data_IF_626355433010
#
_entry.id   IF_626355433010
#
_cell.length_a   1.000
_cell.length_b   1.000
_cell.length_c   1.000
_cell.angle_alpha   90.00
_cell.angle_beta   90.00
_cell.angle_gamma   90.00
#
_symmetry.space_group_name_H-M   'P 1'
#
loop_
_entity.id
_entity.type
_entity.pdbx_description
1 polymer ?
#
# COMPACT_ATOMS: atom_id res chain seq x y z
N UNK A 1 0.70 -0.70 -7.71
CA UNK A 1 0.56 -1.94 -8.95
C UNK A 1 0.72 -3.37 -7.82
N UNK A 2 0.95 -3.23 -6.49
CA UNK A 2 0.67 -4.88 -5.58
C UNK A 2 -0.77 -4.94 -5.73
N UNK A 3 -1.02 -3.40 -4.90
CA UNK A 3 -2.10 -3.79 -4.17
C UNK A 3 -3.47 -4.16 -5.66
N UNK A 4 -3.23 -3.59 -6.69
CA UNK A 4 -4.38 -4.33 -7.66
C UNK A 4 -4.07 -5.57 -7.74
N UNK A 5 -2.85 -6.21 -8.07
CA UNK A 5 -2.26 -7.39 -8.33
C UNK A 5 -2.86 -8.29 -7.47
N UNK A 6 -2.73 -8.18 -6.27
CA UNK A 6 -3.36 -8.91 -5.29
C UNK A 6 -5.17 -9.27 -5.23
N UNK A 7 -5.16 -7.86 -5.10
CA UNK A 7 -6.61 -8.46 -5.38
C UNK A 7 -7.92 -9.21 -7.05
N UNK A 8 -6.74 -9.06 -7.74
CA UNK A 8 -7.01 -9.86 -8.99
C UNK A 8 -6.56 -10.97 -9.28
N UNK A 9 -5.12 -11.14 -8.39
CA UNK A 9 -4.80 -12.64 -8.48
C UNK A 9 -4.15 -12.61 -7.29
N UNK A 10 -4.67 -13.18 -5.94
CA UNK A 10 -4.01 -13.64 -4.63
C UNK A 10 -3.00 -14.45 -5.13
N UNK A 11 -3.18 -15.52 -5.73
CA UNK A 11 -2.22 -16.20 -6.12
C UNK A 11 -0.77 -16.29 -6.96
N UNK A 12 -0.75 -15.26 -6.96
CA UNK A 12 0.87 -15.19 -7.79
C UNK A 12 2.19 -14.94 -7.38
N UNK A 13 1.46 -14.74 -5.42
CA UNK A 13 2.92 -14.45 -4.25
C UNK A 13 2.12 -15.43 -3.54
N UNK A 14 3.21 -15.96 -2.41
CA UNK A 14 3.18 -16.38 -1.57
C UNK A 14 3.24 -15.12 -0.07
N UNK A 15 3.91 -14.03 -0.42
CA UNK A 15 4.47 -12.82 0.36
C UNK A 15 4.61 -11.67 -0.74
N UNK A 16 3.94 -10.60 -0.13
CA UNK A 16 3.73 -9.21 -0.78
C UNK A 16 4.59 -8.30 0.38
N UNK A 17 5.26 -7.49 -0.19
CA UNK A 17 6.00 -6.23 0.41
C UNK A 17 5.31 -4.69 -0.10
N UNK A 18 4.28 -4.09 0.41
CA UNK A 18 3.60 -2.94 0.22
C UNK A 18 4.41 -1.59 0.97
N UNK A 19 5.58 -1.26 0.26
CA UNK A 19 6.18 0.08 1.14
C UNK A 19 5.70 1.65 0.21
N UNK A 20 5.18 2.32 0.94
CA UNK A 20 4.68 3.47 0.74
C UNK A 20 3.78 3.19 0.01
N UNK A 21 2.45 2.13 -0.04
CA UNK A 21 2.07 2.16 -1.01
C UNK A 21 0.68 2.92 -1.12
N UNK A 22 0.84 3.49 -2.77
CA UNK A 22 -0.44 4.16 -3.23
C UNK A 22 -1.66 3.09 -3.57
N UNK A 23 -2.79 3.08 -2.51
CA UNK A 23 -3.86 1.95 -2.78
C UNK A 23 -5.38 2.80 -2.90
N UNK A 24 -5.54 3.86 -2.41
CA UNK A 24 -6.73 4.80 -2.25
C UNK A 24 -6.43 5.52 -3.65
N UNK A 25 -6.56 5.48 -4.90
CA UNK A 25 -5.72 6.13 -5.88
C UNK A 25 -6.75 7.00 -6.11
N UNK A 26 -7.90 7.29 -6.03
CA UNK A 26 -9.19 8.13 -6.81
C UNK A 26 -9.32 8.93 -5.53
N UNK A 27 -9.14 8.45 -3.97
CA UNK A 27 -9.47 9.93 -2.73
C UNK A 27 -8.06 10.51 -3.03
N UNK A 28 -7.01 10.19 -2.98
CA UNK A 28 -5.50 10.53 -3.13
C UNK A 28 -5.33 11.54 -4.25
N UNK A 29 -5.57 11.11 -5.59
CA UNK A 29 -5.88 12.46 -7.08
C UNK A 29 -6.50 13.27 -6.81
N UNK A 30 -8.30 13.55 -5.53
CA UNK A 30 -8.91 13.78 -5.97
C UNK A 30 -9.00 15.21 -4.95
N UNK A 31 -7.80 14.90 -3.99
CA UNK A 31 -7.28 15.91 -3.41
C UNK A 31 -6.38 16.18 -3.42
N UNK A 32 -6.21 17.58 -3.90
CA UNK A 32 -5.32 18.93 -4.39
C UNK A 32 -4.31 19.64 -3.32
N UNK A 33 -4.70 19.24 -1.99
CA UNK A 33 -3.86 19.73 -0.97
C UNK A 33 -3.16 18.51 -0.82
N UNK A 34 -3.07 17.78 -1.02
CA UNK A 34 -1.06 16.99 -1.14
C UNK A 34 -0.55 17.30 -2.20
N UNK A 35 0.75 17.58 -2.19
CA UNK A 35 1.68 17.72 -2.87
C UNK A 35 2.02 16.86 -3.90
N UNK A 36 2.26 17.72 -5.18
CA UNK A 36 1.68 16.52 -6.82
C UNK A 36 0.81 16.47 -7.31
N UNK A 37 -0.41 16.15 -6.37
CA UNK A 37 -1.51 15.43 -7.01
C UNK A 37 -2.19 16.41 -8.05
N UNK A 38 -2.00 18.01 -8.47
CA UNK A 38 -2.54 17.77 -9.52
C UNK A 38 -1.39 18.17 -10.88
N UNK A 39 -0.04 18.30 -10.22
CA UNK A 39 0.65 17.58 -11.34
C UNK A 39 0.59 16.30 -11.69
N UNK A 40 0.63 15.50 -11.32
CA UNK A 40 0.01 14.00 -11.65
C UNK A 40 -1.32 13.83 -12.59
N UNK A 41 -2.02 15.12 -12.40
CA UNK A 41 -2.77 14.58 -13.49
C UNK A 41 -2.71 14.56 -14.78
N UNK A 42 -1.73 15.50 -15.55
CA UNK A 42 -1.31 15.11 -16.86
C UNK A 42 -0.60 13.97 -16.78
N UNK A 43 -0.16 12.63 -16.06
CA UNK A 43 0.28 11.30 -16.31
C UNK A 43 -0.86 10.30 -16.20
N UNK A 44 -1.84 10.56 -15.15
CA UNK A 44 -2.76 9.15 -14.21
C UNK A 44 -4.24 9.52 -15.40
N UNK A 45 -4.61 11.65 -15.34
CA UNK A 45 -5.97 11.55 -15.54
C UNK A 45 -6.14 13.08 -14.75
N UNK A 46 -7.40 13.74 -14.92
CA UNK A 46 -7.85 14.26 -13.60
C UNK A 46 -9.14 13.37 -13.59
N UNK A 47 -9.06 12.75 -12.22
CA UNK A 47 -10.03 12.20 -11.55
C UNK A 47 -11.75 13.02 -11.25
N UNK A 48 -11.74 14.62 -11.54
CA UNK A 48 -12.79 15.59 -11.83
C UNK A 48 -13.83 15.54 -12.94
N UNK A 49 -13.12 14.27 -14.02
CA UNK A 49 -13.63 14.16 -15.17
C UNK A 49 -13.96 12.70 -14.82
N UNK A 50 -15.37 11.88 -15.34
CA UNK A 50 -15.90 11.05 -15.16
C UNK A 50 -15.27 9.74 -15.70
N UNK A 51 -14.43 9.62 -17.34
CA UNK A 51 -13.77 8.83 -17.87
C UNK A 51 -12.53 8.60 -17.06
N UNK A 52 -11.88 9.25 -16.29
CA UNK A 52 -10.51 9.27 -15.71
C UNK A 52 -11.23 8.83 -14.43
N UNK A 53 -12.06 8.93 -13.77
CA UNK A 53 -12.76 8.98 -12.02
C UNK A 53 -12.62 7.20 -12.46
N UNK A 54 -13.42 6.84 -13.57
CA UNK A 54 -14.18 5.36 -13.45
C UNK A 54 -13.03 4.74 -13.94
N UNK A 55 -11.81 5.03 -14.66
CA UNK A 55 -11.00 4.27 -15.24
C UNK A 55 -9.90 4.05 -13.55
N UNK A 56 -10.02 4.71 -12.82
CA UNK A 56 -9.02 4.80 -11.56
C UNK A 56 -9.82 4.05 -10.72
N UNK A 57 -10.92 4.11 -10.80
CA UNK A 57 -11.77 3.59 -10.00
C UNK A 57 -11.67 1.89 -10.02
N UNK A 58 -11.36 1.35 -11.18
CA UNK A 58 -11.64 0.37 -11.77
C UNK A 58 -10.54 -0.47 -11.36
N UNK A 59 -9.22 -0.07 -11.08
CA UNK A 59 -7.83 -0.57 -10.69
C UNK A 59 -7.66 0.10 -9.14
N UNK A 60 -8.33 1.09 -8.40
CA UNK A 60 -7.87 0.99 -7.22
C UNK A 60 -7.86 0.54 -6.22
N UNK A 61 -6.93 0.02 -5.70
CA UNK A 61 -6.58 -1.36 -4.71
C UNK A 61 -7.96 -1.55 -3.09
N UNK A 62 -8.04 -0.36 -2.91
CA UNK A 62 -9.22 0.20 -1.88
C UNK A 62 -10.51 -0.48 -2.09
N UNK A 63 -10.70 0.32 -3.29
CA UNK A 63 -12.14 -0.02 -3.51
C UNK A 63 -12.41 -1.25 -4.33
N UNK A 64 -11.37 -2.42 -4.98
CA UNK A 64 -11.27 -3.67 -5.98
C UNK A 64 -10.97 -4.65 -4.47
N UNK A 65 -11.54 -4.80 -3.28
CA UNK A 65 -11.41 -6.20 -2.62
C UNK A 65 -12.48 -6.79 -2.60
N UNK A 66 -12.26 -8.26 -2.66
CA UNK A 66 -12.88 -9.30 -2.54
C UNK A 66 -13.17 -9.73 -1.38
N UNK A 67 -13.91 -10.25 -0.88
CA UNK A 67 -14.13 -11.77 0.31
C UNK A 67 -13.16 -12.68 -0.38
N UNK A 68 -11.69 -13.12 0.24
CA UNK A 68 -10.42 -14.06 -0.42
C UNK A 68 -9.74 -14.21 0.67
N UNK A 69 -9.27 -15.20 0.22
CA UNK A 69 -7.65 -15.01 0.67
C UNK A 69 -6.80 -14.41 -0.21
N UNK A 70 -6.24 -13.98 0.83
CA UNK A 70 -4.69 -12.80 0.49
C UNK A 70 -3.27 -13.60 0.89
N UNK A 71 -2.28 -13.29 -0.07
CA UNK A 71 -1.14 -13.64 0.25
C UNK A 71 -0.47 -13.47 2.10
N UNK A 72 0.30 -13.30 2.25
CA UNK A 72 1.30 -12.70 3.90
C UNK A 72 1.39 -11.59 3.22
N UNK A 73 1.24 -10.24 3.97
CA UNK A 73 1.51 -8.80 3.55
C UNK A 73 2.59 -8.02 4.45
N UNK A 74 3.15 -7.69 4.39
CA UNK A 74 4.05 -6.34 4.96
C UNK A 74 3.57 -5.00 4.45
N UNK A 75 2.93 -4.15 5.38
CA UNK A 75 2.72 -2.71 4.84
C UNK A 75 3.73 -2.06 5.72
N UNK A 76 4.76 -1.27 4.70
CA UNK A 76 5.04 -0.15 5.71
C UNK A 76 4.85 1.37 5.09
N UNK A 77 5.13 2.39 6.09
CA UNK A 77 4.32 3.63 5.86
C UNK A 77 5.57 4.47 6.90
N UNK A 78 5.43 6.17 6.22
CA UNK A 78 5.90 6.75 7.81
C UNK A 78 4.65 7.87 7.86
N UNK A 79 4.60 8.18 8.84
CA UNK A 79 3.83 8.89 9.64
C UNK A 79 3.72 10.54 8.94
N UNK A 80 4.97 10.76 8.93
CA UNK A 80 5.21 12.28 8.02
C UNK A 80 5.68 12.35 6.58
N UNK A 81 5.04 11.14 5.95
CA UNK A 81 4.87 11.06 4.41
C UNK A 81 3.70 12.04 3.78
N UNK A 82 4.29 13.03 3.08
CA UNK A 82 3.17 14.14 2.54
C UNK A 82 3.16 13.39 0.90
N UNK A 83 3.31 12.54 0.41
CA UNK A 83 2.93 12.24 -0.72
C UNK A 83 2.39 10.96 -0.63
N UNK A 84 2.22 9.76 0.11
CA UNK A 84 1.26 8.78 0.59
C UNK A 84 0.96 9.25 2.14
N UNK A 85 -0.12 9.64 2.22
CA UNK A 85 -0.34 9.94 3.07
C UNK A 85 -0.26 8.24 4.40
N UNK A 86 -0.33 8.36 5.89
CA UNK A 86 -0.19 7.65 6.36
C UNK A 86 -1.26 6.67 6.50
N UNK A 87 -2.47 7.53 6.45
CA UNK A 87 -3.85 7.07 6.79
C UNK A 87 -4.57 6.12 5.33
N UNK A 88 -3.69 6.53 4.14
CA UNK A 88 -4.46 5.23 3.32
C UNK A 88 -3.85 4.37 3.46
N UNK A 89 -2.56 3.80 3.52
CA UNK A 89 -1.83 2.20 3.76
C UNK A 89 -3.10 1.53 5.04
N UNK A 90 -3.01 2.44 6.34
CA UNK A 90 -3.89 2.14 7.51
C UNK A 90 -5.02 2.10 7.19
N UNK A 91 -5.92 2.74 6.39
CA UNK A 91 -7.37 2.04 6.31
C UNK A 91 -7.32 1.23 5.15
N UNK A 92 -6.74 0.92 4.30
CA UNK A 92 -6.62 0.00 3.18
C UNK A 92 -5.87 -1.59 3.99
N UNK A 93 -5.20 -1.48 5.00
CA UNK A 93 -5.06 -2.62 5.75
C UNK A 93 -6.27 -3.06 6.83
N UNK A 94 -6.72 -1.92 7.46
CA UNK A 94 -8.26 -2.23 8.50
C UNK A 94 -9.38 -3.01 7.65
N UNK A 95 -9.26 -2.14 6.31
CA UNK A 95 -10.40 -3.01 5.18
C UNK A 95 -10.21 -4.50 4.94
N UNK A 96 -8.69 -4.47 4.73
CA UNK A 96 -8.32 -6.06 4.50
C UNK A 96 -8.59 -7.01 5.66
N UNK A 97 -8.04 -7.01 6.71
CA UNK A 97 -8.47 -7.19 7.80
C UNK A 97 -9.84 -7.99 7.61
N UNK A 98 -10.93 -6.94 7.64
CA UNK A 98 -11.91 -7.17 7.64
C UNK A 98 -12.64 -8.38 6.64
N UNK A 99 -11.88 -8.23 5.58
CA UNK A 99 -12.64 -8.52 4.45
C UNK A 99 -12.01 -10.55 4.07
N UNK A 100 -10.32 -10.13 4.50
CA UNK A 100 -9.93 -11.72 3.53
C UNK A 100 -10.65 -12.68 4.85
N UNK A 101 -10.27 -13.72 3.78
CA UNK A 101 -10.82 -15.41 4.66
C UNK A 101 -9.63 -16.16 4.91
N UNK A 102 -9.04 -15.72 4.93
CA UNK A 102 -7.72 -16.38 5.47
C UNK A 102 -7.22 -15.96 6.61
N UNK A 103 -6.23 -17.20 7.50
CA UNK A 103 -4.98 -16.64 8.74
C UNK A 103 -4.06 -15.96 8.36
N UNK A 104 -3.64 -15.76 7.13
CA UNK A 104 -2.16 -15.50 6.47
C UNK A 104 -1.70 -14.07 7.47
N UNK A 105 -0.34 -13.87 7.63
CA UNK A 105 -0.09 -12.67 8.21
C UNK A 105 -0.65 -11.45 7.29
N UNK A 106 -0.77 -10.22 8.07
CA UNK A 106 -0.65 -8.97 7.70
C UNK A 106 -0.68 -8.20 8.89
N UNK A 107 0.52 -7.17 8.56
CA UNK A 107 1.50 -6.66 9.18
C UNK A 107 1.01 -4.81 8.53
N UNK A 108 1.16 -4.11 9.51
CA UNK A 108 1.06 -2.68 9.39
C UNK A 108 2.26 -2.34 10.15
N UNK A 109 3.70 -1.80 9.82
CA UNK A 109 4.35 -0.99 10.35
C UNK A 109 4.76 0.71 10.15
N UNK A 110 4.08 1.37 10.90
CA UNK A 110 4.24 2.79 10.53
C UNK A 110 5.43 3.46 11.23
N UNK A 111 6.62 3.72 10.35
CA UNK A 111 7.72 5.02 11.08
C UNK A 111 6.60 5.85 11.44
N UNK A 112 6.98 5.85 12.93
CA UNK A 112 6.55 7.52 13.68
C UNK A 112 7.39 8.83 12.99
N UNK A 113 8.70 8.63 13.12
CA UNK A 113 9.56 9.43 12.45
C UNK A 113 10.04 10.17 11.05
N UNK A 114 9.54 8.83 10.35
CA UNK A 114 9.90 8.98 9.00
C UNK A 114 9.06 9.31 7.76
N UNK A 115 9.44 9.83 6.95
CA UNK A 115 8.87 10.65 5.64
C UNK A 115 8.78 9.55 4.32
N UNK A 116 8.41 10.16 3.39
CA UNK A 116 8.47 9.25 2.12
C UNK A 116 9.59 8.03 1.96
N UNK A 117 10.68 8.87 2.10
CA UNK A 117 12.00 8.10 2.06
C UNK A 117 12.29 7.08 2.93
N UNK A 118 11.62 6.46 4.15
CA UNK A 118 11.72 5.88 5.31
C UNK A 118 12.74 6.88 6.34
N UNK A 119 13.66 6.02 7.19
CA UNK A 119 14.30 6.83 8.22
C UNK A 119 15.83 7.40 7.60
N UNK A 120 15.95 8.20 8.06
CA UNK A 120 16.78 9.44 7.51
C UNK A 120 17.92 9.03 7.88
N UNK A 121 18.27 7.97 9.09
CA UNK A 121 19.45 7.86 9.75
C UNK A 121 20.46 6.53 9.07
N UNK A 122 21.54 6.13 8.64
CA UNK A 122 21.92 5.22 7.92
C UNK A 122 21.93 3.65 8.96
N UNK A 123 21.52 3.61 10.19
CA UNK A 123 20.99 2.12 10.81
C UNK A 123 19.77 2.10 10.82
N UNK A 124 18.88 3.22 11.03
CA UNK A 124 17.53 3.53 11.14
C UNK A 124 17.33 2.58 9.88
N UNK A 125 17.59 3.06 8.97
CA UNK A 125 17.06 2.43 7.47
C UNK A 125 17.50 0.86 6.88
N UNK A 126 18.83 0.55 7.59
CA UNK A 126 18.79 -0.83 7.79
C UNK A 126 17.97 -1.55 9.01
N UNK A 127 17.50 -0.98 9.80
CA UNK A 127 15.95 -1.67 10.90
C UNK A 127 15.56 -1.93 9.75
N UNK A 128 14.69 -0.90 9.47
CA UNK A 128 13.75 -1.11 7.95
C UNK A 128 13.97 -2.01 6.69
N UNK A 129 14.99 -2.12 6.71
CA UNK A 129 15.35 -3.01 5.82
C UNK A 129 15.72 -4.61 6.43
N UNK A 130 16.35 -4.94 7.38
CA UNK A 130 16.47 -6.41 8.03
C UNK A 130 14.65 -6.28 8.41
N UNK A 131 13.21 -5.63 8.61
CA UNK A 131 12.74 -6.18 8.88
C UNK A 131 11.74 -6.66 7.62
N UNK A 132 12.05 -5.83 6.85
CA UNK A 132 11.46 -6.62 5.17
C UNK A 132 11.80 -7.96 4.74
N UNK A 133 13.43 -8.22 4.85
CA UNK A 133 14.05 -9.24 5.13
C UNK A 133 13.77 -10.57 6.00
N UNK A 134 13.25 -9.77 7.46
CA UNK A 134 12.63 -10.94 8.48
C UNK A 134 11.63 -11.67 8.24
N UNK A 135 10.50 -10.73 7.47
CA UNK A 135 8.92 -11.31 7.29
C UNK A 135 9.24 -12.06 5.82
N UNK A 136 10.53 -11.67 4.67
CA UNK A 136 10.41 -12.48 3.63
C UNK A 136 11.34 -13.75 3.76
N UNK A 137 12.39 -14.03 4.79
CA UNK A 137 12.81 -15.15 5.13
C UNK A 137 12.01 -16.19 6.62
N UNK A 138 11.28 -15.50 7.24
CA UNK A 138 10.64 -15.91 8.07
C UNK A 138 9.54 -17.57 7.22
N UNK A 139 9.16 -17.44 5.95
CA UNK A 139 8.53 -18.42 5.28
C UNK A 139 9.95 -19.69 4.58
N UNK A 140 11.11 -19.33 5.15
CA UNK A 140 12.05 -20.29 4.48
C UNK A 140 12.25 -21.68 5.38
N UNK A 141 11.81 -21.22 6.50
CA UNK A 141 12.22 -21.75 7.64
C UNK A 141 11.03 -22.50 8.29
N UNK A 142 9.81 -22.29 7.87
CA UNK A 142 8.27 -22.85 7.77
C UNK A 142 8.17 -23.86 6.91
N UNK A 143 9.05 -24.65 6.15
CA UNK A 143 8.71 -25.41 5.17
C UNK A 143 9.58 -27.06 5.17
#
# INVERSE_FOLDING_TARGET
>A
LMGAVMNQRPDLAARVVAQVPFVDVVTTMLDESIPLTAGEWEEWGDPRKREYFDTMLAYSPYYNFNSQNYPDLLVTAGLHDPRVQYWEPAKWVAKLRALKTDTNPLYLHINMTAGHAGAAGRFDRLEEVALVYAFLLEVMNAG
#
